data_IF_150782308969
#
_entry.id   IF_150782308969
#
_cell.length_a   1.000
_cell.length_b   1.000
_cell.length_c   1.000
_cell.angle_alpha   90.00
_cell.angle_beta   90.00
_cell.angle_gamma   90.00
#
_symmetry.space_group_name_H-M   'P 1'
#
loop_
_entity.id
_entity.type
_entity.pdbx_description
1 polymer ?
#
# COMPACT_ATOMS: atom_id res chain seq x y z
N UNK A 1 24.39 11.71 19.24
CA UNK A 1 23.34 12.58 19.58
C UNK A 1 21.88 12.51 20.26
N UNK A 2 21.88 13.10 21.54
CA UNK A 2 20.40 12.79 22.37
C UNK A 2 19.73 13.73 21.85
N UNK A 3 18.48 13.37 21.37
CA UNK A 3 17.08 14.44 21.46
C UNK A 3 16.42 14.63 22.50
N UNK A 4 16.00 15.63 22.50
CA UNK A 4 14.59 16.05 23.99
C UNK A 4 13.75 15.33 24.31
N UNK A 5 13.97 14.14 25.48
CA UNK A 5 12.62 13.37 25.45
C UNK A 5 11.56 13.83 26.33
N UNK A 6 11.74 15.45 26.98
CA UNK A 6 10.58 16.28 27.80
C UNK A 6 9.51 16.36 26.84
N UNK A 7 8.34 15.87 27.25
CA UNK A 7 6.93 16.19 26.36
C UNK A 7 6.72 15.03 25.72
N UNK A 8 7.35 14.03 25.53
CA UNK A 8 7.32 12.80 24.70
C UNK A 8 6.49 11.77 25.42
N UNK A 9 5.83 10.50 24.76
CA UNK A 9 5.24 9.70 25.02
C UNK A 9 6.19 8.62 24.74
N UNK A 10 6.58 7.74 25.87
CA UNK A 10 7.32 6.58 25.27
C UNK A 10 6.59 5.23 25.17
N UNK A 11 7.05 4.21 24.20
CA UNK A 11 6.47 3.29 24.13
C UNK A 11 7.30 1.86 24.10
N UNK A 12 7.38 0.60 24.21
CA UNK A 12 8.24 -0.55 24.21
C UNK A 12 7.80 -1.15 22.97
N UNK A 13 8.56 -1.50 22.08
CA UNK A 13 7.98 -2.52 20.87
C UNK A 13 9.23 -3.49 20.29
N UNK A 14 8.66 -5.20 20.68
CA UNK A 14 9.64 -5.91 20.54
C UNK A 14 11.22 -5.61 21.21
N UNK A 15 11.33 -5.42 22.24
CA UNK A 15 12.33 -4.63 22.92
C UNK A 15 13.07 -3.76 23.12
N UNK A 16 12.55 -2.71 22.37
CA UNK A 16 13.38 -1.71 21.54
C UNK A 16 12.12 -0.64 21.90
N UNK A 17 13.06 1.10 22.65
CA UNK A 17 12.70 2.04 23.04
C UNK A 17 11.70 2.97 21.94
N UNK A 18 10.66 3.55 22.05
CA UNK A 18 10.75 4.36 21.11
C UNK A 18 9.66 5.18 21.71
N UNK A 19 10.16 6.70 21.14
CA UNK A 19 9.45 7.97 21.67
C UNK A 19 8.54 8.39 20.86
N UNK A 20 7.35 8.92 20.66
CA UNK A 20 6.34 9.61 19.94
C UNK A 20 5.82 11.01 20.84
N UNK A 21 4.96 11.21 19.51
CA UNK A 21 4.53 12.51 19.70
C UNK A 21 4.03 13.54 18.84
N UNK A 22 2.91 13.94 19.18
CA UNK A 22 2.48 15.06 17.73
C UNK A 22 2.71 16.27 18.01
N UNK A 23 3.15 16.72 16.84
CA UNK A 23 3.37 18.33 16.83
C UNK A 23 2.56 18.75 15.28
N UNK A 24 2.03 19.65 15.60
CA UNK A 24 1.26 20.77 14.79
C UNK A 24 2.30 21.14 13.65
N UNK A 25 2.42 20.97 12.37
CA UNK A 25 3.22 21.77 11.25
C UNK A 25 2.63 23.15 10.92
N UNK A 26 3.00 24.31 11.43
CA UNK A 26 2.58 25.43 11.14
C UNK A 26 2.35 26.37 9.85
N UNK A 27 3.06 25.57 9.12
CA UNK A 27 2.92 26.33 7.50
C UNK A 27 1.96 25.82 6.71
N UNK A 28 1.50 24.35 7.21
CA UNK A 28 0.21 23.65 6.73
C UNK A 28 -1.01 23.10 7.43
N UNK A 29 -1.02 23.82 8.94
CA UNK A 29 -1.59 23.92 9.57
C UNK A 29 -2.22 22.23 9.99
N UNK A 30 -1.42 21.37 10.16
CA UNK A 30 -1.28 20.00 9.66
C UNK A 30 -0.75 19.36 10.91
N UNK A 31 -1.11 18.34 11.44
CA UNK A 31 -0.62 17.74 12.78
C UNK A 31 0.04 16.44 12.17
N UNK A 32 1.58 15.88 12.57
CA UNK A 32 1.75 15.12 12.13
C UNK A 32 2.28 14.32 13.53
N UNK A 33 2.25 12.84 13.87
CA UNK A 33 2.77 11.98 14.47
C UNK A 33 4.49 11.87 13.89
N UNK A 34 5.10 11.86 14.71
CA UNK A 34 6.07 11.34 14.97
C UNK A 34 7.01 10.13 15.91
N UNK A 35 7.57 9.56 15.10
CA UNK A 35 7.74 8.13 15.93
C UNK A 35 8.94 7.94 15.96
N UNK A 36 9.78 8.26 16.66
CA UNK A 36 11.05 8.15 16.81
C UNK A 36 11.93 6.68 17.89
N UNK A 37 12.77 5.84 16.99
CA UNK A 37 13.82 5.32 17.96
C UNK A 37 14.85 5.71 19.15
N UNK A 38 15.02 5.14 19.83
CA UNK A 38 15.28 5.60 21.10
C UNK A 38 16.95 6.33 20.82
N UNK A 39 17.98 4.93 19.67
CA UNK A 39 19.32 5.39 18.89
C UNK A 39 19.12 6.41 17.41
N UNK A 40 17.67 7.41 17.44
CA UNK A 40 17.64 7.51 16.27
C UNK A 40 17.64 6.81 14.49
N UNK A 41 17.97 5.17 14.44
CA UNK A 41 18.00 4.15 13.65
C UNK A 41 16.81 4.32 12.70
N UNK A 42 15.44 4.58 13.63
CA UNK A 42 14.52 4.71 12.81
C UNK A 42 13.28 5.90 13.14
N UNK A 43 13.14 6.68 12.22
CA UNK A 43 12.54 8.13 12.38
C UNK A 43 11.54 7.65 10.74
N UNK A 44 9.90 8.35 11.79
CA UNK A 44 9.06 7.94 10.94
C UNK A 44 7.81 9.17 10.85
N UNK A 45 7.32 9.48 10.39
CA UNK A 45 6.31 10.60 10.46
C UNK A 45 4.70 10.05 9.84
N UNK A 46 3.83 10.16 10.17
CA UNK A 46 2.54 9.68 9.78
C UNK A 46 1.29 11.22 10.03
N UNK A 47 0.88 11.88 8.71
CA UNK A 47 0.14 13.06 8.86
C UNK A 47 -1.44 12.18 9.41
N UNK A 48 -1.63 13.32 11.11
CA UNK A 48 -3.02 12.65 11.41
C UNK A 48 -4.36 13.33 10.64
N UNK A 49 -5.09 12.46 10.65
CA UNK A 49 -6.66 12.66 10.32
C UNK A 49 -6.69 12.38 8.49
N UNK A 50 -5.93 11.10 7.90
CA UNK A 50 -5.69 10.89 6.54
C UNK A 50 -6.99 10.26 6.11
N UNK A 51 -7.81 9.40 7.15
CA UNK A 51 -9.21 8.99 6.61
C UNK A 51 -10.30 10.34 6.05
N UNK A 52 -10.46 11.54 6.96
CA UNK A 52 -11.06 12.18 5.84
C UNK A 52 -10.68 13.11 4.92
N UNK A 53 -9.21 12.31 4.50
CA UNK A 53 -9.23 13.14 2.91
C UNK A 53 -9.29 11.92 2.22
N UNK A 54 -9.79 12.28 0.57
CA UNK A 54 -10.39 11.61 -0.61
C UNK A 54 -9.24 10.73 -0.61
N UNK A 55 -8.30 10.65 0.04
CA UNK A 55 -7.14 9.66 0.03
C UNK A 55 -7.64 7.99 -0.27
N UNK A 56 -7.25 7.03 -1.44
CA UNK A 56 -7.69 6.04 -0.95
C UNK A 56 -6.71 5.01 0.07
N UNK A 57 -5.53 6.19 0.51
CA UNK A 57 -4.86 5.35 1.43
C UNK A 57 -4.12 5.81 2.71
N UNK A 58 -3.95 5.75 3.60
CA UNK A 58 -3.01 6.70 4.32
C UNK A 58 -1.75 6.48 3.84
N UNK A 59 -0.84 7.44 4.36
CA UNK A 59 0.92 7.32 3.75
C UNK A 59 1.78 7.88 5.06
N UNK A 60 2.93 6.72 4.86
CA UNK A 60 3.36 7.03 6.58
C UNK A 60 4.70 7.46 5.70
N UNK A 61 5.50 8.77 6.15
CA UNK A 61 6.94 9.25 5.71
C UNK A 61 8.08 8.45 6.20
N UNK A 62 9.04 7.67 5.72
CA UNK A 62 10.21 7.09 6.43
C UNK A 62 11.19 8.14 5.95
N UNK A 63 11.73 9.05 7.66
CA UNK A 63 13.06 9.37 7.20
C UNK A 63 14.57 8.66 7.20
N UNK A 64 14.13 8.10 8.14
CA UNK A 64 15.35 7.14 8.53
C UNK A 64 14.84 5.32 9.12
N UNK A 65 15.80 4.89 7.94
CA UNK A 65 15.40 3.51 8.41
C UNK A 65 16.48 2.73 8.16
N UNK A 66 16.99 1.64 8.57
CA UNK A 66 17.80 0.53 8.44
C UNK A 66 17.80 -0.19 7.11
N UNK A 67 16.35 -0.64 7.00
CA UNK A 67 15.51 -1.45 5.81
C UNK A 67 14.93 -1.17 4.70
N UNK A 68 14.58 0.61 4.90
CA UNK A 68 13.42 1.57 4.02
C UNK A 68 14.62 2.64 3.78
N UNK A 69 14.19 3.13 2.23
CA UNK A 69 15.12 3.84 1.45
C UNK A 69 13.89 5.12 2.39
N UNK A 70 14.48 6.55 2.20
CA UNK A 70 13.52 7.86 2.96
C UNK A 70 12.62 7.98 1.52
N UNK A 71 11.61 8.55 2.07
CA UNK A 71 10.10 8.41 1.36
C UNK A 71 8.87 8.34 1.83
N UNK A 72 7.86 8.36 1.03
CA UNK A 72 6.46 8.02 1.30
C UNK A 72 6.24 7.17 0.96
N UNK A 73 5.93 6.02 1.94
CA UNK A 73 5.25 4.95 1.43
C UNK A 73 3.48 4.67 1.85
N UNK A 74 3.35 3.97 1.12
CA UNK A 74 1.18 3.35 1.23
C UNK A 74 1.49 3.12 2.56
N UNK A 75 0.61 3.24 3.78
CA UNK A 75 0.09 2.49 4.69
C UNK A 75 -1.40 1.80 5.14
N UNK A 76 -1.20 0.46 4.81
CA UNK A 76 -2.58 -0.07 4.85
C UNK A 76 -2.30 -1.34 5.56
N UNK A 77 -3.67 -1.60 7.24
CA UNK A 77 -5.16 -1.11 6.42
C UNK A 77 -5.10 0.00 7.15
N UNK A 78 -6.17 1.30 6.92
CA UNK A 78 -6.07 2.26 7.50
C UNK A 78 -5.92 2.66 9.26
N UNK A 79 -5.57 3.74 9.80
CA UNK A 79 -5.83 3.99 11.07
C UNK A 79 -6.73 4.84 11.51
N UNK A 80 -8.22 4.17 12.17
CA UNK A 80 -8.46 5.48 12.66
C UNK A 80 -8.22 6.27 13.53
N UNK A 81 -7.35 7.61 12.88
CA UNK A 81 -6.16 8.61 13.55
C UNK A 81 -6.83 9.98 14.12
N UNK A 82 -8.44 10.11 14.07
CA UNK A 82 -8.76 11.16 15.05
C UNK A 82 -8.48 11.16 16.53
N UNK A 83 -7.79 10.21 16.94
CA UNK A 83 -7.34 10.43 18.47
C UNK A 83 -6.04 9.37 18.72
N UNK A 84 -4.61 9.49 18.44
CA UNK A 84 -3.51 8.90 18.31
C UNK A 84 -3.47 8.34 19.52
N UNK A 85 -3.22 6.80 19.87
CA UNK A 85 -2.93 6.50 20.69
C UNK A 85 -1.67 5.46 20.98
N UNK A 86 -1.67 4.59 21.57
CA UNK A 86 0.14 3.81 21.89
C UNK A 86 -0.55 2.76 20.86
N UNK A 87 -1.84 1.90 20.51
CA UNK A 87 -2.00 1.22 19.54
C UNK A 87 -2.07 1.71 18.44
N UNK A 88 -1.99 2.80 17.62
CA UNK A 88 -2.30 3.28 16.85
C UNK A 88 -0.21 3.55 16.47
N UNK A 89 0.45 3.73 16.97
CA UNK A 89 1.96 3.94 16.82
C UNK A 89 2.24 2.24 16.82
N UNK A 90 1.73 1.22 17.65
CA UNK A 90 2.37 -0.28 17.13
C UNK A 90 1.28 -0.57 15.89
N UNK A 91 0.91 -0.34 15.73
CA UNK A 91 0.28 -0.76 14.10
C UNK A 91 0.99 -0.08 13.27
N UNK A 92 2.24 0.98 12.98
CA UNK A 92 2.95 1.66 12.33
C UNK A 92 3.99 0.99 12.49
N UNK A 93 4.94 1.09 13.72
CA UNK A 93 5.87 -0.49 13.70
C UNK A 93 5.46 -1.43 13.10
N UNK A 94 4.73 -1.92 13.62
CA UNK A 94 4.15 -3.76 12.69
C UNK A 94 4.18 -3.65 11.17
N UNK A 95 3.68 -2.67 11.18
CA UNK A 95 3.87 -2.59 9.35
C UNK A 95 5.17 -1.97 8.83
N UNK A 96 5.69 -1.10 9.27
CA UNK A 96 7.16 -1.33 9.13
C UNK A 96 8.19 -2.44 9.21
N UNK A 97 8.20 -3.16 10.01
CA UNK A 97 8.46 -4.46 10.12
C UNK A 97 8.07 -5.87 9.39
N UNK A 98 6.50 -5.11 8.47
CA UNK A 98 6.16 -6.24 7.73
C UNK A 98 6.98 -5.97 5.84
N UNK A 99 7.20 -4.94 6.04
CA UNK A 99 8.00 -4.34 4.40
C UNK A 99 9.33 -4.73 4.25
N UNK A 100 9.37 -5.68 3.32
CA UNK A 100 10.65 -6.38 2.77
C UNK A 100 11.47 -5.11 2.34
N UNK A 101 12.86 -5.47 1.90
CA UNK A 101 13.79 -4.36 0.87
C UNK A 101 13.29 -4.39 -0.48
N UNK A 102 12.30 -4.77 -0.34
CA UNK A 102 12.17 -4.54 -2.24
C UNK A 102 10.62 -3.46 -2.07
N UNK A 103 10.55 -2.93 -1.14
CA UNK A 103 9.23 -2.22 -1.12
C UNK A 103 10.13 -0.74 -1.10
N UNK A 104 9.48 -0.11 -2.13
CA UNK A 104 10.06 1.45 -2.47
C UNK A 104 9.19 2.15 -2.27
N UNK A 105 9.33 3.39 -2.20
CA UNK A 105 8.89 5.00 -2.08
C UNK A 105 7.61 5.07 -3.00
N UNK A 106 6.43 5.11 -2.62
CA UNK A 106 5.40 5.66 -3.89
C UNK A 106 6.28 6.88 -4.53
N UNK A 107 6.41 6.39 -5.96
CA UNK A 107 6.61 7.27 -7.08
C UNK A 107 5.53 8.29 -7.19
N UNK A 108 5.44 9.66 -6.91
CA UNK A 108 4.45 10.57 -7.36
C UNK A 108 3.68 9.91 -8.78
N UNK A 109 2.75 9.79 -8.84
CA UNK A 109 2.35 9.62 -10.25
C UNK A 109 1.25 10.84 -10.59
N UNK A 110 1.22 11.32 -11.23
CA UNK A 110 0.36 12.59 -11.48
C UNK A 110 -1.23 12.53 -11.23
N UNK A 111 -2.08 13.17 -10.88
CA UNK A 111 -3.28 12.01 -10.45
C UNK A 111 -3.79 11.84 -11.96
N UNK A 112 -4.22 11.33 -12.31
CA UNK A 112 -5.20 10.40 -14.05
C UNK A 112 -4.76 9.83 -14.57
N UNK A 113 -4.04 8.68 -13.94
CA UNK A 113 -3.89 7.59 -14.59
C UNK A 113 -4.93 6.76 -14.72
N UNK A 114 -5.16 6.49 -15.69
CA UNK A 114 -6.94 5.56 -16.44
C UNK A 114 -6.32 3.68 -16.46
N UNK A 115 -6.90 3.30 -15.95
CA UNK A 115 -6.39 1.73 -16.45
C UNK A 115 -6.22 1.23 -17.89
N UNK A 116 -7.25 1.89 -18.58
CA UNK A 116 -6.66 1.82 -20.27
C UNK A 116 -5.40 2.35 -20.62
N UNK A 117 -4.37 2.88 -19.64
CA UNK A 117 -3.30 3.23 -20.06
C UNK A 117 -1.94 2.21 -20.02
N UNK A 118 -2.62 1.00 -19.29
CA UNK A 118 -1.58 0.12 -19.16
C UNK A 118 -1.17 -1.12 -20.42
N UNK A 119 -0.13 -1.36 -20.83
CA UNK A 119 0.03 -2.59 -21.86
C UNK A 119 -0.36 -3.71 -21.10
N UNK A 120 -1.52 -4.46 -21.22
CA UNK A 120 -1.60 -5.23 -20.86
C UNK A 120 -1.29 -6.94 -21.27
N UNK A 121 -0.48 -6.30 -22.60
CA UNK A 121 0.15 -7.78 -23.63
C UNK A 121 -0.79 -8.54 -24.10
N UNK A 122 -0.31 -9.89 -23.81
CA UNK A 122 -1.48 -11.25 -24.48
C UNK A 122 -2.30 -11.32 -23.80
N UNK A 123 -3.35 -10.58 -22.70
CA UNK A 123 -4.17 -10.43 -22.02
C UNK A 123 -5.44 -9.14 -22.90
N UNK A 124 -6.51 -10.40 -23.11
CA UNK A 124 -7.76 -9.59 -23.45
C UNK A 124 -8.50 -9.51 -22.52
N UNK A 125 -8.69 -8.31 -22.45
CA UNK A 125 -9.79 -6.94 -21.45
C UNK A 125 -10.77 -8.02 -21.59
N UNK A 126 -11.62 -8.44 -20.31
CA UNK A 126 -12.78 -8.90 -20.25
C UNK A 126 -14.01 -7.80 -19.35
N UNK A 127 -13.37 -6.88 -18.96
CA UNK A 127 -14.30 -5.98 -18.27
C UNK A 127 -12.92 -4.76 -17.62
N UNK A 128 -13.47 -3.44 -18.08
CA UNK A 128 -12.66 -2.80 -17.44
C UNK A 128 -13.61 -1.42 -17.05
N UNK A 129 -13.50 -0.11 -16.21
CA UNK A 129 -14.07 0.34 -15.34
C UNK A 129 -13.14 1.40 -15.73
N UNK A 130 -13.93 2.86 -16.50
CA UNK A 130 -12.78 3.78 -16.94
C UNK A 130 -13.52 5.24 -16.03
N UNK A 131 -14.22 4.70 -14.88
CA UNK A 131 -14.35 5.73 -14.05
C UNK A 131 -14.61 5.75 -12.72
N UNK A 132 -13.13 6.07 -12.11
CA UNK A 132 -12.63 5.60 -11.02
C UNK A 132 -13.79 6.73 -9.86
N UNK A 133 -14.43 7.23 -9.83
CA UNK A 133 -15.56 8.17 -9.53
C UNK A 133 -17.27 7.03 -8.94
N UNK A 134 -17.14 5.89 -9.39
CA UNK A 134 -17.60 4.57 -8.97
C UNK A 134 -16.55 3.46 -8.85
N UNK A 135 -16.33 3.64 -7.77
CA UNK A 135 -15.17 2.27 -7.19
C UNK A 135 -16.32 1.26 -6.84
N UNK A 136 -15.97 -0.11 -7.35
CA UNK A 136 -16.74 -1.48 -7.04
C UNK A 136 -15.61 -2.85 -6.90
N UNK A 137 -16.57 -3.35 -6.39
CA UNK A 137 -15.73 -4.85 -6.32
C UNK A 137 -15.30 -5.20 -7.20
N UNK A 138 -15.46 -5.21 -9.01
CA UNK A 138 -15.48 -5.64 -10.25
C UNK A 138 -14.74 -4.42 -11.00
N UNK A 139 -13.88 -4.09 -10.74
CA UNK A 139 -12.85 -2.53 -11.68
C UNK A 139 -12.24 -3.29 -12.94
N UNK A 140 -11.81 -4.53 -13.22
CA UNK A 140 -10.98 -4.83 -14.00
C UNK A 140 -10.93 -6.48 -13.99
N UNK A 141 -11.16 -6.92 -15.00
CA UNK A 141 -10.72 -7.87 -15.49
C UNK A 141 -10.00 -8.59 -16.71
N UNK A 142 -9.02 -9.54 -16.60
CA UNK A 142 -8.15 -9.55 -17.97
C UNK A 142 -7.89 -11.28 -18.06
N UNK A 143 -8.25 -11.77 -19.09
CA UNK A 143 -8.06 -12.92 -19.70
C UNK A 143 -6.71 -13.26 -20.24
N UNK A 144 -6.15 -14.09 -19.41
CA UNK A 144 -4.36 -14.57 -20.23
C UNK A 144 -4.69 -16.28 -20.61
N UNK A 145 -3.69 -16.50 -21.63
CA UNK A 145 -3.55 -17.52 -22.13
C UNK A 145 -2.88 -18.55 -20.95
N UNK A 146 -3.43 -19.98 -20.91
CA UNK A 146 -3.36 -20.89 -20.07
C UNK A 146 -4.38 -20.83 -18.61
N UNK A 147 -5.19 -20.34 -18.68
CA UNK A 147 -6.53 -20.20 -17.82
C UNK A 147 -6.62 -18.97 -16.51
N UNK A 148 -5.22 -18.12 -16.78
CA UNK A 148 -5.48 -17.23 -15.86
C UNK A 148 -5.95 -15.96 -15.88
N UNK A 149 -5.83 -15.44 -14.66
CA UNK A 149 -7.31 -14.21 -15.15
C UNK A 149 -5.95 -12.97 -14.01
N UNK A 150 -6.72 -11.94 -14.37
CA UNK A 150 -5.49 -10.49 -13.94
C UNK A 150 -7.32 -10.28 -13.59
N UNK A 151 -7.38 -10.15 -12.37
CA UNK A 151 -8.72 -9.53 -11.47
C UNK A 151 -8.29 -8.00 -10.63
N UNK A 152 -9.34 -7.03 -10.36
CA UNK A 152 -8.90 -5.99 -9.39
C UNK A 152 -10.57 -5.40 -9.30
N UNK A 153 -10.29 -5.34 -7.81
CA UNK A 153 -11.77 -4.77 -7.43
C UNK A 153 -11.18 -3.83 -6.17
N UNK A 154 -12.14 -2.33 -5.85
CA UNK A 154 -11.94 -1.92 -4.81
C UNK A 154 -12.66 -2.58 -3.57
N UNK A 155 -12.28 -2.09 -2.50
CA UNK A 155 -13.04 -2.97 -1.16
C UNK A 155 -13.07 -2.07 -0.17
N UNK A 156 -13.22 -0.42 -0.50
CA UNK A 156 -13.75 0.40 0.46
C UNK A 156 -12.40 0.84 0.81
N UNK A 157 -12.24 1.31 1.78
CA UNK A 157 -11.27 2.72 2.11
C UNK A 157 -10.62 1.66 3.52
N UNK A 158 -10.90 0.44 4.31
CA UNK A 158 -10.49 -0.10 5.27
C UNK A 158 -9.71 -1.27 4.33
N UNK A 159 -9.93 -1.59 2.69
CA UNK A 159 -9.29 -2.49 2.57
C UNK A 159 -8.77 -2.42 1.17
N UNK A 160 -8.83 -1.33 0.57
CA UNK A 160 -8.00 -0.68 -0.59
C UNK A 160 -8.33 -1.33 -2.04
N UNK A 161 -7.53 -1.41 -2.94
CA UNK A 161 -7.61 -2.02 -4.07
C UNK A 161 -7.33 -3.59 -3.85
N UNK A 162 -8.10 -4.20 -4.33
CA UNK A 162 -7.01 -5.97 -4.31
C UNK A 162 -7.07 -6.16 -5.36
N UNK A 163 -5.98 -6.88 -6.14
CA UNK A 163 -5.45 -7.54 -6.96
C UNK A 163 -5.36 -9.15 -7.11
N UNK A 164 -6.27 -9.87 -7.74
CA UNK A 164 -6.09 -11.02 -8.05
C UNK A 164 -5.43 -11.64 -9.28
N UNK A 165 -4.86 -12.70 -9.17
CA UNK A 165 -4.05 -13.75 -10.20
C UNK A 165 -4.74 -14.78 -9.93
N UNK A 166 -5.89 -15.39 -10.66
CA UNK A 166 -6.72 -16.44 -10.62
C UNK A 166 -6.25 -17.27 -11.83
N UNK A 167 -6.43 -18.77 -11.47
CA UNK A 167 -5.76 -19.89 -12.47
C UNK A 167 -7.11 -20.84 -12.71
N UNK A 168 -7.86 -20.87 -14.19
CA UNK A 168 -9.08 -21.91 -14.19
C UNK A 168 -10.37 -21.32 -13.37
N UNK A 169 -10.88 -20.03 -12.83
CA UNK A 169 -12.42 -19.51 -12.21
C UNK A 169 -12.14 -19.46 -10.86
N UNK A 170 -11.04 -19.80 -10.65
CA UNK A 170 -11.16 -20.61 -8.79
C UNK A 170 -10.60 -19.09 -7.51
N UNK A 171 -11.87 -18.62 -7.70
CA UNK A 171 -11.71 -16.99 -6.69
C UNK A 171 -10.96 -17.33 -5.74
N UNK A 172 -11.63 -18.55 -4.87
CA UNK A 172 -11.27 -19.01 -3.51
C UNK A 172 -10.69 -19.32 -3.23
N UNK A 173 -9.15 -19.47 -4.29
CA UNK A 173 -7.93 -19.88 -4.20
C UNK A 173 -6.84 -19.28 -5.24
N UNK A 174 -6.72 -17.76 -5.29
CA UNK A 174 -5.82 -17.38 -5.94
C UNK A 174 -4.47 -17.74 -6.15
N UNK A 175 -3.80 -17.55 -7.64
CA UNK A 175 -2.44 -17.82 -7.38
C UNK A 175 -2.11 -16.81 -6.87
N UNK A 176 -2.54 -15.84 -6.60
CA UNK A 176 -1.84 -14.30 -6.19
C UNK A 176 -2.88 -13.67 -5.49
N UNK A 177 -2.48 -12.78 -4.22
CA UNK A 177 -3.26 -11.87 -3.37
C UNK A 177 -2.70 -10.51 -3.64
N UNK A 178 -2.69 -9.37 -3.83
CA UNK A 178 -1.87 -8.31 -3.83
C UNK A 178 -2.72 -7.03 -3.43
N UNK A 179 -2.73 -6.48 -2.47
CA UNK A 179 -3.26 -5.28 -2.02
C UNK A 179 -2.51 -4.04 -2.55
N UNK A 180 -3.07 -2.71 -3.01
CA UNK A 180 -2.76 -2.18 -3.61
C UNK A 180 -3.11 -0.86 -3.21
N UNK A 181 -2.48 0.88 -3.37
CA UNK A 181 -3.50 2.10 -3.29
C UNK A 181 -3.07 2.52 -4.55
N UNK A 182 -3.91 3.51 -4.83
CA UNK A 182 -4.11 4.36 -5.82
C UNK A 182 -2.94 4.77 -6.92
N UNK A 183 -1.89 5.32 -6.03
CA UNK A 183 -0.83 5.84 -6.30
C UNK A 183 0.22 4.81 -7.03
N UNK A 184 0.30 3.69 -6.28
CA UNK A 184 0.73 2.37 -6.58
C UNK A 184 0.33 1.68 -7.66
N UNK A 185 -0.80 1.75 -8.09
CA UNK A 185 -1.57 0.54 -8.39
C UNK A 185 -1.57 0.48 -9.70
N UNK A 186 -0.64 1.27 -10.97
CA UNK A 186 -0.36 1.73 -11.79
C UNK A 186 1.15 0.73 -11.92
N UNK A 187 1.70 0.90 -11.09
CA UNK A 187 3.20 -0.19 -11.00
C UNK A 187 2.90 -1.51 -10.76
N UNK A 188 2.46 -1.73 -9.59
CA UNK A 188 1.45 -3.09 -9.07
C UNK A 188 1.00 -3.70 -10.29
N UNK A 189 -0.07 -3.06 -10.99
CA UNK A 189 -0.80 -3.72 -12.49
C UNK A 189 0.02 -3.91 -13.08
N UNK A 190 1.13 -3.29 -13.62
CA UNK A 190 2.22 -3.50 -14.63
C UNK A 190 3.14 -4.71 -14.00
N UNK A 191 3.73 -4.63 -12.73
CA UNK A 191 4.03 -5.70 -11.87
C UNK A 191 3.49 -6.91 -12.11
N UNK A 192 1.86 -7.17 -12.08
CA UNK A 192 1.18 -8.29 -11.94
C UNK A 192 0.72 -8.39 -13.17
N UNK A 193 1.32 -8.21 -14.59
CA UNK A 193 0.86 -8.62 -16.55
C UNK A 193 2.41 -8.94 -16.44
N UNK A 194 3.62 -8.53 -16.11
CA UNK A 194 4.61 -8.74 -16.22
C UNK A 194 5.09 -10.43 -15.54
N UNK A 195 4.70 -10.40 -14.46
CA UNK A 195 4.44 -11.94 -13.15
C UNK A 195 3.84 -13.13 -13.94
N UNK A 196 2.32 -12.38 -14.75
CA UNK A 196 1.43 -13.40 -14.99
C UNK A 196 1.96 -14.19 -16.60
N UNK A 197 2.45 -13.04 -17.27
CA UNK A 197 3.05 -12.95 -18.82
C UNK A 197 4.04 -14.25 -18.66
N UNK A 198 4.75 -14.55 -17.59
CA UNK A 198 6.08 -15.22 -17.28
C UNK A 198 5.68 -16.81 -16.80
N UNK A 199 3.66 -17.00 -16.44
CA UNK A 199 3.52 -18.36 -15.89
C UNK A 199 3.72 -19.02 -16.96
N UNK A 200 4.10 -20.28 -17.15
CA UNK A 200 3.80 -21.44 -18.19
C UNK A 200 2.07 -21.13 -18.81
N UNK A 201 2.20 -21.60 -19.92
CA UNK A 201 1.05 -21.69 -20.79
C UNK A 201 0.90 -23.34 -20.88
N UNK A 202 0.30 -24.14 -20.15
CA UNK A 202 0.09 -25.39 -19.95
C UNK A 202 -0.89 -25.28 -21.03
N UNK A 203 -0.22 -25.81 -22.30
CA UNK A 203 -1.23 -26.42 -23.29
C UNK A 203 -2.02 -27.67 -22.57
N UNK A 204 -3.23 -27.87 -22.39
CA UNK A 204 -3.78 -29.03 -21.92
C UNK A 204 -4.05 -29.57 -23.55
N UNK A 205 -3.11 -30.36 -24.11
CA UNK A 205 -3.22 -31.40 -25.37
C UNK A 205 -3.17 -32.96 -24.21
N UNK A 206 -4.33 -33.32 -23.75
CA UNK A 206 -4.41 -34.81 -23.71
C UNK A 206 -5.55 -35.11 -24.25
N UNK A 207 -5.49 -36.00 -25.55
CA UNK A 207 -6.85 -36.97 -26.10
C UNK A 207 -7.70 -36.98 -25.36
#
# INVERSE_FOLDING_TARGET
>A
MGFSKKGKRKIIYNEEIFYWFVKRDEDYSTDYLNIIKEDRSLVIFYRVNQISDEFIHSKVFIEKSSRLKTGLYSFFPPLSDEIITPKTVSKILKWHDQCDASANPVKYQPAGFLLTDIDYKTGKISHIACDFRHLSEDMLQIEYPGGYILDLGWYGSSNGYIIHIIKNKNWETPVKKIYAGYYSLKEILENAVNFITSLPIENKIKN
#
